data_IF_594667977403
#
_entry.id   IF_594667977403
#
_cell.length_a   1.000
_cell.length_b   1.000
_cell.length_c   1.000
_cell.angle_alpha   90.00
_cell.angle_beta   90.00
_cell.angle_gamma   90.00
#
_symmetry.space_group_name_H-M   'P 1'
#
loop_
_entity.id
_entity.type
_entity.pdbx_description
1 polymer ?
#
# COMPACT_ATOMS: atom_id res chain seq x y z
N UNK A 1 -8.82 2.06 22.65
CA UNK A 1 -9.82 1.39 22.24
C UNK A 1 -9.86 1.69 20.57
N UNK A 2 -9.80 3.78 20.47
CA UNK A 2 -9.94 3.78 18.95
C UNK A 2 -8.52 2.90 18.28
N UNK A 3 -7.25 2.94 18.83
CA UNK A 3 -5.88 2.55 18.27
C UNK A 3 -6.31 0.88 17.91
N UNK A 4 -7.06 0.49 18.79
CA UNK A 4 -7.44 -0.95 18.11
C UNK A 4 -8.04 -1.21 16.89
N UNK A 5 -9.29 -0.48 17.19
CA UNK A 5 -10.14 -0.18 15.67
C UNK A 5 -8.90 -0.37 14.69
N UNK A 6 -8.25 1.30 13.99
CA UNK A 6 -7.57 1.38 13.66
C UNK A 6 -7.13 0.59 13.31
N UNK A 7 -5.85 -0.60 14.29
CA UNK A 7 -5.35 -0.95 13.68
C UNK A 7 -5.85 -2.76 12.90
N UNK A 8 -6.96 -3.22 13.98
CA UNK A 8 -7.64 -3.94 12.88
C UNK A 8 -8.11 -3.80 11.96
N UNK A 9 -8.98 -2.64 11.51
CA UNK A 9 -9.30 -1.96 10.47
C UNK A 9 -8.18 -2.00 9.15
N UNK A 10 -6.82 -1.47 9.60
CA UNK A 10 -5.98 -1.37 8.46
C UNK A 10 -5.18 -3.10 8.57
N UNK A 11 -5.04 -3.73 9.13
CA UNK A 11 -4.72 -4.98 8.73
C UNK A 11 -5.58 -5.84 7.64
N UNK A 12 -7.18 -5.66 8.08
CA UNK A 12 -8.28 -6.21 7.33
C UNK A 12 -7.87 -5.33 5.95
N UNK A 13 -8.13 -4.07 5.74
CA UNK A 13 -7.63 -3.57 4.75
C UNK A 13 -6.97 -4.25 3.80
N UNK A 14 -5.20 -4.50 4.40
CA UNK A 14 -4.12 -5.14 3.98
C UNK A 14 -4.47 -6.35 3.49
N UNK A 15 -5.12 -7.07 3.57
CA UNK A 15 -5.33 -8.67 3.78
C UNK A 15 -6.10 -8.72 2.36
N UNK A 16 -7.37 -7.99 2.53
CA UNK A 16 -8.15 -7.74 1.12
C UNK A 16 -7.39 -7.38 0.37
N UNK A 17 -6.72 -6.38 0.48
CA UNK A 17 -5.24 -6.34 -0.90
C UNK A 17 -4.91 -7.14 -1.28
N UNK A 18 -4.15 -7.27 -0.42
CA UNK A 18 -3.19 -8.91 -0.28
C UNK A 18 -4.24 -9.79 -1.45
N UNK A 19 -4.87 -10.08 -1.19
CA UNK A 19 -5.92 -11.28 -1.64
C UNK A 19 -6.43 -11.13 -3.37
N UNK A 20 -6.54 -9.03 -3.02
CA UNK A 20 -7.43 -9.25 -4.13
C UNK A 20 -6.07 -9.22 -5.42
N UNK A 21 -5.06 -8.74 -5.17
CA UNK A 21 -3.84 -8.25 -5.77
C UNK A 21 -3.66 -10.43 -6.56
N UNK A 22 -3.21 -11.15 -5.71
CA UNK A 22 -3.30 -12.77 -5.73
C UNK A 22 -2.09 -12.78 -6.21
N UNK A 23 -2.06 -13.55 -7.63
CA UNK A 23 -0.60 -13.86 -8.35
C UNK A 23 -0.05 -12.28 -8.85
N UNK A 24 -0.76 -11.78 -9.20
CA UNK A 24 -0.06 -10.26 -9.49
C UNK A 24 0.74 -9.69 -8.43
N UNK A 25 0.70 -10.37 -6.99
CA UNK A 25 1.35 -9.54 -6.01
C UNK A 25 3.09 -10.25 -6.09
N UNK A 26 4.21 -9.07 -6.05
CA UNK A 26 5.05 -10.00 -5.59
C UNK A 26 6.78 -9.48 -4.70
N UNK A 27 6.92 -9.82 -3.75
CA UNK A 27 7.56 -9.72 -2.82
C UNK A 27 8.97 -9.02 -3.11
N UNK A 28 9.07 -9.03 -4.23
CA UNK A 28 10.06 -8.73 -5.46
C UNK A 28 9.87 -8.04 -6.43
N UNK A 29 10.60 -7.27 -6.98
CA UNK A 29 10.55 -6.12 -8.23
C UNK A 29 10.80 -7.40 -9.14
N UNK A 30 10.04 -8.57 -9.70
CA UNK A 30 10.17 -9.63 -10.69
C UNK A 30 9.53 -9.51 -11.67
N UNK A 31 9.75 -9.23 -12.91
CA UNK A 31 9.00 -9.39 -14.17
C UNK A 31 8.86 -10.89 -14.53
N UNK A 32 6.92 -10.91 -14.36
CA UNK A 32 6.74 -12.33 -14.57
C UNK A 32 5.56 -11.75 -16.22
N UNK A 33 5.46 -12.44 -17.15
CA UNK A 33 4.84 -12.77 -18.20
C UNK A 33 3.08 -12.38 -18.29
N UNK A 34 2.82 -13.38 -17.31
CA UNK A 34 1.27 -13.27 -16.72
C UNK A 34 0.88 -12.29 -15.88
N UNK A 35 1.73 -11.73 -15.11
CA UNK A 35 1.44 -10.23 -14.09
C UNK A 35 0.71 -9.27 -14.95
N UNK A 36 -0.48 -9.01 -14.61
CA UNK A 36 -1.01 -7.97 -14.89
C UNK A 36 -1.40 -6.58 -13.94
N UNK A 37 -1.71 -5.12 -14.49
CA UNK A 37 -1.71 -4.06 -13.80
C UNK A 37 -3.26 -4.40 -12.88
N UNK A 38 -3.20 -4.80 -12.03
CA UNK A 38 -4.54 -4.75 -11.38
C UNK A 38 -5.12 -3.52 -11.14
N UNK A 39 -6.75 -3.08 -11.15
CA UNK A 39 -6.97 -1.52 -11.60
C UNK A 39 -8.50 -1.97 -10.62
N UNK A 40 -8.67 -3.09 -10.02
CA UNK A 40 -10.30 -3.06 -9.75
C UNK A 40 -10.08 -3.39 -8.06
N UNK A 41 -11.50 -3.49 -7.07
CA UNK A 41 -11.16 -3.81 -5.97
C UNK A 41 -10.57 -2.50 -5.10
N UNK A 42 -9.71 -2.31 -4.29
CA UNK A 42 -8.99 -1.23 -3.42
C UNK A 42 -8.07 -0.95 -4.70
N UNK A 43 -7.84 -1.59 -5.67
CA UNK A 43 -6.66 -0.72 -6.58
C UNK A 43 -7.13 0.22 -7.95
N UNK A 44 -8.67 0.17 -7.69
CA UNK A 44 -9.50 1.23 -7.93
C UNK A 44 -9.02 2.24 -8.07
N UNK A 45 -8.64 2.96 -6.50
CA UNK A 45 -8.82 3.99 -6.03
C UNK A 45 -7.63 4.48 -5.24
N UNK A 46 -6.44 3.29 -5.04
CA UNK A 46 -5.36 3.56 -4.02
C UNK A 46 -4.40 2.77 -4.79
N UNK A 47 -3.39 2.98 -5.31
CA UNK A 47 -2.20 2.54 -6.11
C UNK A 47 -1.54 1.60 -4.87
N UNK A 48 -1.39 1.90 -3.89
CA UNK A 48 -0.75 0.76 -2.85
C UNK A 48 -1.43 0.70 -1.61
N UNK A 49 -2.15 0.04 -1.77
CA UNK A 49 -3.89 -0.45 -0.53
C UNK A 49 -3.24 -1.25 0.57
N UNK A 50 -1.97 -1.70 0.29
CA UNK A 50 -1.84 -2.92 0.65
C UNK A 50 -0.55 -1.85 1.72
N UNK A 51 0.12 -1.19 1.38
CA UNK A 51 0.94 -0.63 2.75
C UNK A 51 -0.12 0.87 3.07
N UNK A 52 -1.25 1.20 3.04
CA UNK A 52 -2.08 1.71 3.10
C UNK A 52 -2.82 1.16 4.38
N UNK A 53 -3.29 0.15 4.13
CA UNK A 53 -3.70 -0.98 4.99
C UNK A 53 -2.38 -0.72 6.15
N UNK A 54 -1.48 -0.99 6.14
CA UNK A 54 -0.30 -1.90 7.12
C UNK A 54 -0.01 0.38 7.74
N UNK A 55 -0.30 1.15 7.09
CA UNK A 55 0.07 2.14 7.82
C UNK A 55 -0.79 2.44 8.59
N UNK A 56 -1.91 2.14 8.15
CA UNK A 56 -3.30 2.51 9.48
C UNK A 56 -3.10 1.56 10.51
N UNK A 57 -2.65 0.33 10.06
CA UNK A 57 -2.29 -0.66 11.37
C UNK A 57 -1.09 0.16 12.31
N UNK A 58 -0.33 0.57 12.10
CA UNK A 58 0.95 1.28 12.75
C UNK A 58 0.47 2.61 13.28
N UNK A 59 0.04 3.06 12.55
CA UNK A 59 -0.95 4.44 13.60
C UNK A 59 -1.76 4.06 14.52
N UNK A 60 -2.63 3.10 14.15
CA UNK A 60 -3.46 2.77 15.40
C UNK A 60 -2.79 2.42 16.49
N UNK A 61 -1.68 1.36 16.20
CA UNK A 61 -0.79 0.42 17.16
C UNK A 61 -0.06 1.59 17.86
N UNK A 62 0.20 3.16 17.25
CA UNK A 62 1.49 4.26 18.04
C UNK A 62 0.39 4.77 18.48
N UNK A 63 -1.09 5.18 18.30
CA UNK A 63 -2.39 5.69 19.09
C UNK A 63 -2.26 4.85 20.66
N UNK A 64 -2.22 3.76 20.44
CA UNK A 64 -2.51 2.87 21.13
C UNK A 64 -1.44 2.67 22.50
N UNK A 65 -0.37 2.36 22.04
CA UNK A 65 1.34 2.64 22.93
C UNK A 65 1.08 4.25 23.25
N UNK A 66 0.89 5.91 22.62
CA UNK A 66 1.12 6.71 23.57
C UNK A 66 1.96 7.59 23.48
N UNK A 67 2.72 7.30 23.06
CA UNK A 67 4.29 7.35 23.59
C UNK A 67 5.12 7.44 21.87
N UNK A 68 6.03 9.15 22.47
CA UNK A 68 6.56 9.07 21.55
C UNK A 68 7.42 8.73 20.14
N UNK A 69 8.31 7.73 21.57
CA UNK A 69 8.73 6.78 20.40
C UNK A 69 7.76 5.61 19.07
N UNK A 70 7.04 5.56 19.31
CA UNK A 70 6.01 5.44 18.63
C UNK A 70 5.60 5.69 17.31
N UNK A 71 5.53 7.14 18.04
CA UNK A 71 5.36 8.16 16.53
C UNK A 71 6.46 8.30 15.45
N UNK A 72 7.77 8.10 15.93
CA UNK A 72 9.32 8.18 15.49
C UNK A 72 8.92 7.14 14.87
N UNK A 73 8.97 5.77 15.38
CA UNK A 73 8.92 4.59 14.51
C UNK A 73 7.75 4.15 13.56
N UNK A 74 6.73 5.13 13.47
CA UNK A 74 5.69 5.37 12.42
C UNK A 74 6.08 6.00 11.51
N UNK A 75 7.01 7.27 11.56
CA UNK A 75 7.60 8.32 10.31
C UNK A 75 8.46 7.06 9.98
N UNK A 76 9.34 6.54 11.02
CA UNK A 76 10.68 5.50 9.52
C UNK A 76 10.05 4.67 8.65
N UNK A 77 8.82 3.60 9.64
CA UNK A 77 7.95 3.03 8.86
C UNK A 77 7.58 3.23 7.53
N UNK A 78 7.09 4.50 7.84
CA UNK A 78 6.06 5.65 6.91
C UNK A 78 7.05 6.37 5.20
N UNK A 79 8.31 6.58 6.25
CA UNK A 79 9.18 6.16 4.72
C UNK A 79 9.83 5.52 4.04
N UNK A 80 9.82 4.18 4.84
CA UNK A 80 10.27 3.21 4.01
C UNK A 80 9.47 2.49 3.49
N UNK A 81 7.99 2.50 3.65
CA UNK A 81 6.76 2.46 2.60
C UNK A 81 6.95 3.15 1.46
N UNK A 82 7.02 4.55 1.63
CA UNK A 82 7.38 5.32 0.09
C UNK A 82 8.41 5.12 -0.64
N UNK A 83 9.48 4.97 0.26
CA UNK A 83 10.62 4.40 -0.72
C UNK A 83 10.18 3.21 -1.34
N UNK A 84 10.06 2.19 -1.04
CA UNK A 84 9.18 0.81 -1.26
C UNK A 84 8.30 1.24 -2.99
N UNK A 85 7.21 1.32 -2.28
CA UNK A 85 6.20 1.98 -3.32
C UNK A 85 6.76 2.96 -4.73
N UNK A 86 7.62 3.60 -4.53
CA UNK A 86 8.18 4.63 -5.47
C UNK A 86 9.01 3.36 -6.36
N UNK A 87 9.72 2.83 -5.78
CA UNK A 87 10.52 1.54 -6.78
C UNK A 87 9.84 0.58 -7.39
N UNK A 88 8.82 0.13 -6.41
CA UNK A 88 7.31 -0.78 -7.75
C UNK A 88 6.68 -0.01 -8.52
N UNK A 89 6.25 1.61 -8.58
CA UNK A 89 6.03 2.59 -9.51
C UNK A 89 6.80 2.86 -10.45
N UNK A 90 8.23 2.46 -10.49
CA UNK A 90 9.38 2.54 -11.14
C UNK A 90 9.21 1.54 -12.67
N UNK A 91 9.32 0.59 -11.40
CA UNK A 91 9.00 -0.82 -12.32
C UNK A 91 8.05 -1.13 -13.10
N UNK A 92 6.70 -0.58 -12.23
CA UNK A 92 5.28 -0.70 -13.31
C UNK A 92 5.28 0.24 -14.15
N UNK A 93 5.88 1.55 -14.41
CA UNK A 93 6.15 2.49 -15.14
C UNK A 93 6.68 1.37 -16.39
N UNK A 94 7.66 0.60 -16.39
CA UNK A 94 8.80 0.14 -17.54
C UNK A 94 7.68 -0.78 -17.77
N UNK A 95 7.35 -1.43 -17.00
CA UNK A 95 6.47 -3.21 -17.22
C UNK A 95 5.23 -2.66 -18.30
N UNK A 96 4.25 -1.48 -17.78
CA UNK A 96 2.78 -1.47 -17.99
C UNK A 96 2.86 0.29 -18.87
N UNK A 97 3.59 0.70 -19.33
CA UNK A 97 3.92 2.20 -20.08
C UNK A 97 2.75 3.19 -19.57
N UNK A 98 2.18 3.01 -20.85
CA UNK A 98 1.03 4.14 -20.60
C UNK A 98 0.07 3.95 -20.11
N UNK A 99 -0.26 2.22 -19.49
CA UNK A 99 -1.47 1.81 -18.49
C UNK A 99 -1.51 1.97 -17.23
N UNK A 100 -0.05 2.17 -17.15
CA UNK A 100 0.35 2.75 -15.43
C UNK A 100 0.04 4.59 -15.61
N UNK A 101 0.53 4.94 -16.50
CA UNK A 101 0.18 6.07 -16.60
C UNK A 101 -1.25 7.00 -16.37
N UNK A 102 -2.00 6.05 -16.79
CA UNK A 102 -3.56 6.01 -16.95
C UNK A 102 -3.64 6.15 -15.38
N UNK A 103 -3.43 4.85 -14.73
CA UNK A 103 -3.97 4.14 -13.51
C UNK A 103 -3.42 5.30 -12.82
N UNK A 104 -2.40 5.66 -12.61
CA UNK A 104 -1.76 7.11 -11.66
C UNK A 104 -2.52 7.77 -12.15
N UNK A 105 -3.04 8.64 -13.13
CA UNK A 105 -3.71 9.53 -13.16
C UNK A 105 -5.46 9.60 -12.24
N UNK A 106 -5.39 8.55 -12.29
CA UNK A 106 -7.15 8.00 -11.68
C UNK A 106 -7.13 7.46 -9.96
N UNK A 107 -5.84 6.87 -9.71
CA UNK A 107 -5.66 7.00 -8.39
C UNK A 107 -4.46 7.57 -7.18
N UNK A 108 -4.77 7.97 -6.21
CA UNK A 108 -4.19 7.95 -5.02
C UNK A 108 -2.98 7.32 -4.77
N UNK A 109 -1.59 7.63 -4.15
CA UNK A 109 -0.47 6.89 -3.98
C UNK A 109 -1.23 6.38 -2.79
N UNK A 110 -1.50 6.69 -1.41
CA UNK A 110 -1.81 5.99 -0.52
C UNK A 110 -3.36 5.93 0.07
N UNK A 111 -3.83 7.64 -0.78
CA UNK A 111 -5.10 7.69 -0.59
C UNK A 111 -6.14 7.49 -1.20
N UNK A 112 -7.16 7.31 -1.09
CA UNK A 112 -7.94 7.30 -2.64
C UNK A 112 -8.66 8.64 -3.24
N UNK A 113 -8.54 8.65 -4.66
CA UNK A 113 -8.60 9.86 -5.69
C UNK A 113 -9.71 9.51 -6.35
#
# INVERSE_FOLDING_TARGET
MLGAILTAAGVAFAIWSRRHIGKNWSAQVTIRKEHELVRSGPYARIRHPIYTGLLLAVAGTAIAIGEYRAIVAFAVIAIGFVVKAKREEAFLATQFGPAFDEHRRQTGFFLPR
#
